data_IF_519651509173
#
_entry.id   IF_519651509173
#
_cell.length_a   1.000
_cell.length_b   1.000
_cell.length_c   1.000
_cell.angle_alpha   90.00
_cell.angle_beta   90.00
_cell.angle_gamma   90.00
#
_symmetry.space_group_name_H-M   'P 1'
#
loop_
_entity.id
_entity.type
_entity.pdbx_description
1 polymer ?
#
# COMPACT_ATOMS: atom_id res chain seq x y z
N UNK A 1 12.15 -45.00 -14.36
CA UNK A 1 12.08 -43.61 -13.18
C UNK A 1 11.36 -42.59 -13.12
N UNK A 2 9.69 -42.87 -13.41
CA UNK A 2 9.18 -41.65 -14.26
C UNK A 2 7.96 -41.43 -13.09
N UNK A 3 7.76 -42.45 -12.07
CA UNK A 3 6.61 -42.48 -11.19
C UNK A 3 6.54 -40.82 -9.92
N UNK A 4 8.14 -41.13 -9.32
CA UNK A 4 8.37 -40.29 -8.49
C UNK A 4 8.59 -38.85 -8.82
N UNK A 5 8.93 -38.59 -9.73
CA UNK A 5 8.96 -37.15 -10.55
C UNK A 5 7.61 -36.60 -10.50
N UNK A 6 7.03 -36.83 -11.19
CA UNK A 6 5.28 -36.51 -10.98
C UNK A 6 4.47 -36.73 -9.85
N UNK A 7 4.62 -37.53 -8.76
CA UNK A 7 4.26 -37.49 -7.17
C UNK A 7 5.11 -36.11 -6.54
N UNK A 8 6.21 -35.74 -6.96
CA UNK A 8 7.23 -34.82 -6.57
C UNK A 8 6.29 -33.34 -7.17
N UNK A 9 6.37 -33.14 -8.48
CA UNK A 9 5.82 -32.42 -9.24
C UNK A 9 4.24 -31.83 -8.29
N UNK A 10 3.42 -32.74 -8.62
CA UNK A 10 1.97 -32.32 -7.62
C UNK A 10 2.68 -32.00 -6.35
N UNK A 11 3.02 -32.46 -5.69
CA UNK A 11 2.97 -32.14 -4.51
C UNK A 11 3.90 -30.60 -4.29
N UNK A 12 4.77 -30.14 -4.86
CA UNK A 12 5.34 -29.17 -4.86
C UNK A 12 4.32 -27.57 -5.85
N UNK A 13 3.75 -28.25 -6.80
CA UNK A 13 2.27 -27.09 -7.06
C UNK A 13 1.59 -26.94 -6.34
N UNK A 14 0.77 -27.84 -5.07
CA UNK A 14 -0.04 -27.69 -4.07
C UNK A 14 0.71 -26.98 -3.21
N UNK A 15 1.76 -27.22 -3.02
CA UNK A 15 2.76 -26.31 -1.73
C UNK A 15 3.07 -24.74 -2.45
N UNK A 16 2.91 -24.67 -3.51
CA UNK A 16 2.87 -23.23 -3.85
C UNK A 16 1.77 -22.90 -4.36
N UNK A 17 1.07 -23.47 -4.32
CA UNK A 17 -0.45 -22.35 -4.61
C UNK A 17 -0.86 -22.63 -2.99
N UNK A 18 -0.32 -23.31 -2.29
CA UNK A 18 -1.61 -22.87 -0.70
C UNK A 18 -0.02 -21.39 -0.25
N UNK A 19 0.74 -21.56 -0.30
CA UNK A 19 1.52 -20.18 0.24
C UNK A 19 1.67 -19.29 -1.05
N UNK A 20 0.90 -18.98 -2.02
CA UNK A 20 0.11 -17.85 -2.65
C UNK A 20 -0.86 -17.37 -2.28
N UNK A 21 -1.60 -18.48 -1.62
CA UNK A 21 -3.09 -17.88 -0.93
C UNK A 21 -3.03 -17.71 0.49
N UNK A 22 -1.95 -17.93 0.88
CA UNK A 22 -1.89 -17.14 2.53
C UNK A 22 -1.47 -15.43 1.69
N UNK A 23 -0.57 -15.50 1.24
CA UNK A 23 0.24 -13.89 0.36
C UNK A 23 -0.78 -12.90 0.25
N UNK A 24 -2.10 -13.60 -0.63
CA UNK A 24 -2.97 -12.89 -1.19
C UNK A 24 -4.03 -12.97 0.10
N UNK A 25 -4.25 -13.74 1.23
CA UNK A 25 -4.88 -13.39 2.72
C UNK A 25 -4.53 -12.50 3.43
N UNK A 26 -3.13 -12.48 3.69
CA UNK A 26 -1.69 -11.33 4.31
C UNK A 26 -2.32 -10.08 3.28
N UNK A 27 -1.80 -10.07 2.39
CA UNK A 27 -2.42 -8.85 1.51
C UNK A 27 -3.63 -8.33 2.02
N UNK A 28 -4.59 -9.16 1.68
CA UNK A 28 -5.96 -8.26 1.62
C UNK A 28 -5.95 -8.23 3.55
N UNK A 29 -6.13 -8.64 4.57
CA UNK A 29 -6.01 -8.57 5.87
C UNK A 29 -5.27 -7.16 6.07
N UNK A 30 -3.78 -6.51 5.65
CA UNK A 30 -3.20 -5.86 5.86
C UNK A 30 -3.89 -4.74 5.27
N UNK A 31 -4.49 -4.53 4.25
CA UNK A 31 -4.99 -4.04 3.11
C UNK A 31 -6.12 -3.10 3.76
N UNK A 32 -7.10 -3.81 4.25
CA UNK A 32 -8.35 -3.51 5.30
C UNK A 32 -7.69 -2.89 6.82
N UNK A 33 -6.67 -3.38 7.34
CA UNK A 33 -6.17 -3.24 8.39
C UNK A 33 -5.72 -1.57 8.39
N UNK A 34 -4.82 -1.08 7.42
CA UNK A 34 -4.55 0.07 6.87
C UNK A 34 -5.72 1.01 6.81
N UNK A 35 -6.57 0.52 5.69
CA UNK A 35 -7.59 0.76 5.65
C UNK A 35 -9.18 1.68 6.82
N UNK A 36 -9.09 0.39 7.82
CA UNK A 36 -9.75 0.76 9.15
C UNK A 36 -8.96 1.59 9.68
N UNK A 37 -7.67 1.95 9.89
CA UNK A 37 -6.68 3.09 11.09
C UNK A 37 -7.08 4.44 10.18
N UNK A 38 -6.87 4.31 8.68
CA UNK A 38 -6.84 5.81 8.21
C UNK A 38 -8.69 6.34 8.66
N UNK A 39 -9.97 5.35 7.99
CA UNK A 39 -11.02 5.74 8.54
C UNK A 39 -11.39 6.09 9.60
N UNK A 40 -11.00 5.51 10.98
CA UNK A 40 -10.39 5.83 12.37
C UNK A 40 -10.46 7.51 12.99
N UNK A 41 -9.57 7.94 12.13
CA UNK A 41 -8.35 9.10 11.88
C UNK A 41 -9.41 10.41 11.56
N UNK A 42 -10.53 9.45 10.73
CA UNK A 42 -11.77 10.60 10.07
C UNK A 42 -11.37 12.04 9.41
N UNK A 43 -10.02 12.08 8.92
CA UNK A 43 -9.94 12.92 7.75
C UNK A 43 -10.12 12.75 6.66
N UNK A 44 -10.67 14.12 6.44
CA UNK A 44 -11.33 14.88 5.31
C UNK A 44 -10.66 15.33 4.37
N UNK A 45 -10.78 15.05 2.86
CA UNK A 45 -9.95 15.35 1.79
C UNK A 45 -9.62 17.16 1.57
N UNK A 46 -9.43 17.83 1.55
CA UNK A 46 -9.20 19.64 1.74
C UNK A 46 -10.35 19.57 0.20
N UNK A 47 -11.43 20.71 -0.14
CA UNK A 47 -11.52 21.31 -0.32
C UNK A 47 -11.36 21.57 -1.79
N UNK A 48 -9.98 22.19 -1.68
CA UNK A 48 -8.66 22.67 -2.81
C UNK A 48 -8.34 21.25 -3.66
N UNK A 49 -8.51 20.15 -3.08
CA UNK A 49 -8.33 19.04 -4.17
C UNK A 49 -9.81 18.56 -4.72
N UNK A 50 -10.24 19.24 -5.71
CA UNK A 50 -11.58 19.32 -6.47
C UNK A 50 -12.21 17.65 -6.97
N UNK A 51 -11.15 17.17 -7.34
CA UNK A 51 -11.88 15.69 -8.10
C UNK A 51 -12.44 14.66 -6.64
N UNK A 52 -11.52 15.17 -5.53
CA UNK A 52 -11.66 14.30 -4.18
C UNK A 52 -12.13 15.14 -2.58
N UNK A 53 -12.60 16.21 -2.74
CA UNK A 53 -12.91 17.19 -1.93
C UNK A 53 -14.29 16.68 -1.24
N UNK A 54 -14.29 16.41 0.44
CA UNK A 54 -15.24 16.31 0.75
C UNK A 54 -14.99 14.41 1.12
N UNK A 55 -14.60 13.63 0.62
CA UNK A 55 -14.33 12.43 0.93
C UNK A 55 -13.12 12.11 1.87
N UNK A 56 -13.94 10.84 2.51
CA UNK A 56 -12.91 10.27 4.02
C UNK A 56 -11.24 9.97 3.49
N UNK A 57 -10.47 10.14 3.62
CA UNK A 57 -9.46 9.98 3.39
C UNK A 57 -8.81 7.82 3.79
N UNK A 58 -8.94 7.28 3.09
CA UNK A 58 -9.40 5.27 3.22
C UNK A 58 -9.06 4.57 2.30
N UNK A 59 -7.91 4.85 1.55
CA UNK A 59 -7.60 4.77 0.58
C UNK A 59 -6.10 5.15 -0.31
N UNK A 60 -5.01 4.55 -0.64
CA UNK A 60 -3.89 5.55 -1.26
C UNK A 60 -4.28 6.18 -1.87
N UNK A 61 -5.43 6.80 -2.80
CA UNK A 61 -5.38 7.81 -3.44
C UNK A 61 -6.08 9.00 -2.77
N UNK A 62 -6.69 9.08 -2.17
CA UNK A 62 -7.36 9.95 -0.92
C UNK A 62 -6.10 10.47 0.12
N UNK A 63 -5.34 9.46 0.37
CA UNK A 63 -4.31 9.86 1.64
C UNK A 63 -3.49 10.59 0.57
N UNK A 64 -3.12 10.47 -0.30
CA UNK A 64 -1.81 10.88 -1.31
C UNK A 64 -2.11 12.43 -1.86
N UNK A 65 -3.75 11.81 -2.01
CA UNK A 65 -4.07 13.68 -2.64
C UNK A 65 -4.21 14.76 -1.14
N UNK A 66 -4.19 14.30 -0.21
CA UNK A 66 -4.41 15.03 1.33
C UNK A 66 -3.09 15.30 1.76
N UNK A 67 -2.10 14.24 1.47
CA UNK A 67 -0.61 14.20 1.92
C UNK A 67 0.09 16.04 0.37
N UNK A 68 -0.57 15.72 -0.53
CA UNK A 68 0.10 16.50 -1.26
C UNK A 68 -0.92 17.70 -1.00
N UNK A 69 -1.87 18.24 -0.67
CA UNK A 69 -2.92 19.14 -0.49
C UNK A 69 -2.08 20.10 0.73
N UNK A 70 -1.74 19.25 1.60
CA UNK A 70 -1.03 19.69 3.10
C UNK A 70 -0.16 20.29 2.94
N UNK A 71 1.14 19.99 1.82
CA UNK A 71 2.05 20.12 1.27
C UNK A 71 2.02 21.95 0.40
N UNK A 72 1.29 21.48 -0.14
CA UNK A 72 0.83 22.84 -0.76
C UNK A 72 0.48 24.27 -0.08
N UNK A 73 -0.50 24.33 1.02
CA UNK A 73 -0.68 25.27 2.06
C UNK A 73 0.69 25.13 3.09
N UNK A 74 1.56 23.93 3.35
CA UNK A 74 2.85 24.35 3.99
C UNK A 74 3.91 25.06 3.49
N UNK A 75 3.99 25.31 1.95
CA UNK A 75 4.82 25.66 1.08
C UNK A 75 4.39 27.19 0.85
N UNK A 76 3.02 27.36 0.68
CA UNK A 76 2.08 28.80 0.28
C UNK A 76 2.20 29.68 1.97
N UNK A 77 2.41 28.82 2.95
CA UNK A 77 2.63 29.85 4.39
C UNK A 77 4.49 29.79 4.42
N UNK A 78 5.39 29.13 4.02
CA UNK A 78 6.62 29.20 4.49
C UNK A 78 7.26 29.79 3.15
N UNK A 79 6.93 30.61 2.09
CA UNK A 79 7.12 31.11 1.17
C UNK A 79 7.92 29.92 -0.17
N UNK A 80 7.57 28.77 -0.20
CA UNK A 80 7.96 28.04 -1.23
C UNK A 80 8.92 27.03 -0.33
N UNK A 81 9.48 27.55 0.66
CA UNK A 81 10.40 27.10 1.57
C UNK A 81 10.33 25.81 2.49
N UNK A 82 10.91 24.75 2.00
CA UNK A 82 10.71 23.34 2.86
C UNK A 82 11.22 23.54 4.61
N UNK A 83 10.71 22.76 5.53
CA UNK A 83 10.63 23.32 6.73
C UNK A 83 12.42 22.74 7.47
N UNK A 84 13.74 22.30 6.10
CA UNK A 84 15.21 22.15 6.27
C UNK A 84 15.60 23.15 6.24
N UNK A 85 14.76 24.28 5.26
CA UNK A 85 14.97 25.93 4.83
C UNK A 85 15.26 26.95 6.02
N UNK A 86 13.67 26.74 6.71
CA UNK A 86 13.42 27.67 7.66
C UNK A 86 14.40 28.30 8.74
N UNK A 87 14.78 29.29 8.94
CA UNK A 87 15.25 29.68 10.04
C UNK A 87 14.52 29.21 11.60
N UNK A 88 15.34 29.11 12.69
CA UNK A 88 15.22 28.19 13.72
C UNK A 88 14.02 29.39 14.83
N UNK A 89 13.59 30.52 14.12
CA UNK A 89 13.15 31.43 14.65
C UNK A 89 11.99 31.89 14.15
N UNK A 90 11.71 31.78 13.04
CA UNK A 90 10.46 31.71 12.07
C UNK A 90 9.36 31.08 12.53
N UNK A 91 8.06 32.28 12.50
CA UNK A 91 6.75 31.46 13.02
C UNK A 91 5.94 30.91 12.82
N UNK A 92 6.59 30.08 11.57
CA UNK A 92 5.51 29.51 10.89
C UNK A 92 6.43 27.76 11.06
N UNK A 93 7.41 28.03 11.83
CA UNK A 93 8.36 26.75 11.53
C UNK A 93 7.98 25.53 12.70
N UNK A 94 7.11 25.56 13.25
CA UNK A 94 6.53 24.15 13.81
C UNK A 94 5.18 24.14 13.36
N UNK A 95 4.40 24.58 12.64
CA UNK A 95 3.37 24.42 11.74
C UNK A 95 4.03 24.03 10.08
N UNK A 96 5.30 23.85 9.44
CA UNK A 96 5.67 23.28 9.15
C UNK A 96 6.21 21.96 8.92
N UNK A 97 6.73 21.87 10.40
CA UNK A 97 7.18 20.63 11.12
C UNK A 97 5.90 19.72 11.49
N UNK A 98 4.72 20.06 11.26
CA UNK A 98 3.54 19.45 11.91
C UNK A 98 2.90 18.93 10.42
N UNK A 99 3.03 19.72 9.48
CA UNK A 99 2.49 19.69 7.94
C UNK A 99 3.37 18.08 7.94
N UNK A 100 4.53 18.29 7.66
CA UNK A 100 5.47 17.06 7.24
C UNK A 100 5.77 16.11 7.77
N UNK A 101 4.87 16.14 9.36
CA UNK A 101 4.77 14.71 9.89
C UNK A 101 3.50 14.36 9.36
N UNK A 102 2.59 15.02 9.42
CA UNK A 102 0.82 14.47 8.86
C UNK A 102 1.44 13.89 7.35
N UNK A 103 1.83 14.80 6.74
CA UNK A 103 2.62 13.85 4.89
C UNK A 103 3.41 12.87 4.99
N UNK A 104 3.92 12.75 6.03
CA UNK A 104 4.53 11.20 6.16
C UNK A 104 4.52 9.88 6.44
N UNK A 105 3.22 10.23 7.80
CA UNK A 105 2.31 9.42 8.46
C UNK A 105 1.41 8.75 6.73
N UNK A 106 0.73 9.56 6.54
CA UNK A 106 0.00 9.94 5.18
C UNK A 106 0.81 8.96 4.11
N UNK A 107 1.56 9.18 3.70
CA UNK A 107 2.49 8.47 2.77
C UNK A 107 2.43 7.44 3.29
N UNK A 108 3.57 6.92 4.41
CA UNK A 108 3.33 5.97 5.19
C UNK A 108 2.30 5.06 5.09
N UNK A 109 1.02 5.36 5.23
CA UNK A 109 -0.08 5.08 4.64
C UNK A 109 -0.30 4.39 2.92
N UNK A 110 0.21 5.25 2.17
CA UNK A 110 -0.03 5.25 0.83
C UNK A 110 1.30 3.76 0.34
N UNK A 111 2.38 3.88 0.88
CA UNK A 111 3.13 2.39 1.02
C UNK A 111 2.81 1.17 1.33
N UNK A 112 1.98 1.15 2.75
CA UNK A 112 1.67 -0.01 3.31
C UNK A 112 0.22 -0.42 2.32
N UNK A 113 -0.21 0.50 1.70
CA UNK A 113 -1.24 -0.04 1.20
C UNK A 113 -0.76 -0.75 -0.25
N UNK A 114 0.17 -0.09 -0.63
CA UNK A 114 1.07 -0.38 -2.11
C UNK A 114 1.80 -2.05 -1.34
N UNK A 115 2.32 -1.93 -0.65
CA UNK A 115 2.75 -3.38 -0.17
C UNK A 115 1.78 -4.70 0.39
N UNK A 116 0.47 -3.94 0.55
CA UNK A 116 -0.15 -5.05 0.73
C UNK A 116 -0.78 -5.84 -0.47
N UNK A 117 -1.14 -4.71 -1.13
CA UNK A 117 -1.34 -5.01 -2.97
C UNK A 117 -0.12 -5.78 -3.73
N UNK A 118 1.26 -5.47 -3.01
CA UNK A 118 2.14 -6.23 -3.84
C UNK A 118 2.22 -7.99 -3.15
N UNK A 119 1.98 -7.73 -2.03
CA UNK A 119 2.11 -8.98 -1.52
C UNK A 119 0.86 -10.14 -1.92
N UNK A 120 -0.04 -9.46 -2.42
CA UNK A 120 -1.72 -10.29 -2.77
C UNK A 120 -1.24 -10.61 -4.48
N UNK A 121 -0.66 -9.45 -4.94
CA UNK A 121 -0.40 -9.97 -6.42
C UNK A 121 0.77 -11.07 -6.62
N UNK A 122 1.50 -11.01 -5.86
CA UNK A 122 2.67 -12.08 -5.84
C UNK A 122 1.92 -13.37 -5.29
N UNK A 123 1.16 -13.02 -4.56
CA UNK A 123 0.14 -14.44 -4.08
C UNK A 123 -0.44 -15.15 -5.63
N UNK A 124 -0.79 -14.31 -6.06
CA UNK A 124 -1.98 -14.20 -7.49
C UNK A 124 -0.50 -15.10 -8.23
N UNK A 125 0.15 -14.45 -8.40
CA UNK A 125 1.59 -15.60 -9.20
C UNK A 125 1.69 -16.57 -8.91
N UNK A 126 2.22 -16.93 -7.62
CA UNK A 126 2.73 -18.32 -7.05
C UNK A 126 1.06 -19.17 -7.39
N UNK A 127 0.17 -18.72 -6.90
CA UNK A 127 -0.79 -19.02 -7.51
C UNK A 127 -1.12 -19.90 -8.96
N UNK A 128 -0.94 -18.90 -9.47
CA UNK A 128 -0.54 -19.18 -10.96
C UNK A 128 0.28 -20.04 -11.49
N UNK A 129 1.63 -19.71 -10.74
CA UNK A 129 2.73 -21.27 -11.18
C UNK A 129 2.24 -22.68 -10.19
N UNK A 130 1.91 -22.41 -9.17
CA UNK A 130 1.35 -23.88 -8.61
C UNK A 130 0.49 -24.50 -9.54
N UNK A 131 -0.81 -23.63 -9.74
CA UNK A 131 -1.43 -24.39 -10.90
C UNK A 131 -1.02 -25.05 -12.35
N UNK A 132 -0.33 -24.28 -12.44
CA UNK A 132 0.49 -24.72 -14.05
C UNK A 132 1.79 -25.61 -13.74
N UNK A 133 2.09 -25.91 -12.84
CA UNK A 133 3.47 -27.27 -12.30
C UNK A 133 2.22 -27.99 -12.29
N UNK A 134 1.47 -28.23 -11.42
CA UNK A 134 0.26 -29.45 -11.26
C UNK A 134 -0.57 -29.63 -12.66
N UNK A 135 -0.67 -28.51 -13.81
CA UNK A 135 -1.76 -29.07 -14.87
C UNK A 135 -0.49 -29.73 -15.54
N UNK A 136 0.86 -29.17 -15.59
CA UNK A 136 1.85 -30.20 -16.51
C UNK A 136 2.14 -31.51 -15.94
N UNK A 137 1.95 -31.95 -14.75
CA UNK A 137 2.69 -33.24 -14.01
C UNK A 137 1.04 -33.84 -14.43
N UNK A 138 0.17 -33.78 -14.94
CA UNK A 138 -0.69 -34.36 -15.08
C UNK A 138 -1.42 -35.03 -16.09
N UNK A 139 -0.76 -33.90 -17.26
CA UNK A 139 -0.31 -34.63 -19.03
C UNK A 139 0.61 -35.30 -19.23
N UNK A 140 1.90 -35.39 -18.13
CA UNK A 140 2.55 -36.95 -18.31
C UNK A 140 2.33 -37.99 -17.95
N UNK A 141 0.56 -38.18 -18.16
CA UNK A 141 -0.16 -39.83 -17.64
C UNK A 141 -0.08 -40.23 -19.26
#
# INVERSE_FOLDING_TARGET
MSRNHSAAARRSGRAVSLLGYTFIAVGAVGYAKVRQELVAENIIVHKDVTSLAGKKVADPVTAYAQAAIVNKHALAMTGGKPFADLPMDAPERETALMAANVRSSLLTSVVSFGLAGLAAGAGVVAVAAGRGIRALAADEK
#
